data_IF_072818198650
#
_entry.id   IF_072818198650
#
_cell.length_a   1.000
_cell.length_b   1.000
_cell.length_c   1.000
_cell.angle_alpha   90.00
_cell.angle_beta   90.00
_cell.angle_gamma   90.00
#
_symmetry.space_group_name_H-M   'P 1'
#
loop_
_entity.id
_entity.type
_entity.pdbx_description
1 polymer ?
#
# COMPACT_ATOMS: atom_id res chain seq x y z
N UNK A 1 7.12 3.08 5.18
CA UNK A 1 8.87 2.49 5.54
C UNK A 1 9.36 2.71 4.41
N UNK A 2 11.15 2.96 4.31
CA UNK A 2 11.90 2.81 3.44
C UNK A 2 12.89 1.71 3.58
N UNK A 3 12.73 0.34 4.10
CA UNK A 3 13.48 -0.44 4.29
C UNK A 3 12.86 -2.04 4.86
N UNK A 4 11.98 -1.41 4.89
CA UNK A 4 10.67 -2.65 5.51
C UNK A 4 9.89 -3.39 4.74
N UNK A 5 9.57 -4.18 4.24
CA UNK A 5 8.44 -5.04 3.48
C UNK A 5 7.65 -5.89 4.58
N UNK A 6 6.67 -6.54 3.68
CA UNK A 6 5.59 -7.60 4.74
C UNK A 6 5.76 -8.95 3.71
N UNK A 7 5.70 -10.15 3.89
CA UNK A 7 5.81 -11.43 3.40
C UNK A 7 4.93 -11.45 2.41
N UNK A 8 4.66 -12.26 1.12
CA UNK A 8 3.83 -11.99 0.08
C UNK A 8 2.77 -12.41 0.89
N UNK A 9 2.50 -13.62 1.62
CA UNK A 9 0.61 -13.44 2.52
C UNK A 9 0.56 -12.68 3.29
N UNK A 10 1.16 -11.48 3.91
CA UNK A 10 0.66 -10.91 4.74
C UNK A 10 0.30 -8.93 3.37
N UNK A 11 1.03 -9.27 2.70
CA UNK A 11 0.63 -8.45 1.43
C UNK A 11 -0.62 -8.76 1.14
N UNK A 12 -1.40 -10.08 0.52
CA UNK A 12 -2.30 -10.72 -0.06
C UNK A 12 -3.49 -10.30 1.58
N UNK A 13 -3.26 -10.29 2.60
CA UNK A 13 -4.15 -10.24 3.53
C UNK A 13 -4.49 -8.71 3.59
N UNK A 14 -3.43 -8.18 3.89
CA UNK A 14 -3.70 -6.42 3.75
C UNK A 14 -4.77 -6.02 2.54
N UNK A 15 -4.20 -6.05 1.81
CA UNK A 15 -5.01 -5.98 0.47
C UNK A 15 -6.51 -6.71 0.60
N UNK A 16 -6.73 -7.62 1.01
CA UNK A 16 -8.20 -8.60 1.16
C UNK A 16 -8.79 -7.31 2.52
N UNK A 17 -8.08 -7.08 3.47
CA UNK A 17 -8.82 -5.91 4.57
C UNK A 17 -8.85 -4.64 4.31
N UNK A 18 -8.05 -3.90 3.13
CA UNK A 18 -7.92 -2.79 2.79
C UNK A 18 -9.15 -2.69 1.55
N UNK A 19 -9.45 -3.75 0.94
CA UNK A 19 -10.82 -3.95 0.30
C UNK A 19 -12.02 -4.08 1.12
N UNK A 20 -11.66 -4.77 1.93
CA UNK A 20 -13.26 -5.06 2.59
C UNK A 20 -13.45 -4.01 3.66
N UNK A 21 -12.16 -3.37 4.40
CA UNK A 21 -12.47 -1.72 5.05
C UNK A 21 -13.71 -1.49 4.51
N UNK A 22 -14.31 -1.00 3.37
CA UNK A 22 -14.69 0.56 2.81
C UNK A 22 -14.13 1.88 2.45
N UNK A 23 -12.86 1.85 3.27
CA UNK A 23 -12.22 3.22 3.52
C UNK A 23 -11.40 3.37 2.31
N UNK A 24 -11.55 4.50 2.25
CA UNK A 24 -10.51 5.02 1.38
C UNK A 24 -9.18 5.17 1.78
N UNK A 25 -8.08 4.69 0.70
CA UNK A 25 -7.14 3.97 1.44
C UNK A 25 -5.76 4.75 -0.06
N UNK A 26 -4.48 5.37 0.27
CA UNK A 26 -3.45 5.53 -0.42
C UNK A 26 -2.35 4.48 0.06
N UNK A 27 -1.94 3.60 -0.63
CA UNK A 27 -1.13 2.46 -0.47
C UNK A 27 0.25 2.59 -0.85
N UNK A 28 1.50 2.89 -0.69
CA UNK A 28 2.48 2.91 -0.84
C UNK A 28 3.32 1.88 -0.55
N UNK A 29 3.14 0.96 -2.16
CA UNK A 29 3.78 -0.34 -2.05
C UNK A 29 5.01 -0.29 -2.65
N UNK A 30 5.37 -1.96 -2.12
CA UNK A 30 7.08 -2.31 -1.95
C UNK A 30 7.20 -3.88 -2.76
N UNK A 31 8.01 -4.60 -3.00
CA UNK A 31 7.87 -5.82 -3.38
C UNK A 31 8.15 -6.43 -2.22
N UNK A 32 7.11 -7.63 -2.16
CA UNK A 32 6.87 -8.26 -0.38
C UNK A 32 8.49 -8.47 -0.35
N UNK A 33 8.80 -9.11 0.88
CA UNK A 33 9.90 -9.91 1.31
C UNK A 33 9.96 -11.39 0.87
N UNK A 34 11.24 -11.32 0.35
CA UNK A 34 12.14 -12.54 -0.64
C UNK A 34 12.39 -11.76 -2.13
N UNK A 35 11.83 -10.67 -2.77
CA UNK A 35 12.13 -9.98 -3.86
C UNK A 35 13.11 -8.93 -3.58
N UNK A 36 13.61 -8.68 -5.05
CA UNK A 36 14.48 -7.19 -4.86
C UNK A 36 13.82 -6.25 -4.55
N UNK A 37 13.91 -5.09 -4.03
CA UNK A 37 13.14 -4.28 -3.08
C UNK A 37 13.31 -3.11 -4.22
N UNK A 38 14.01 -2.70 -4.92
CA UNK A 38 14.06 -2.07 -5.86
C UNK A 38 13.32 -2.79 -7.18
N UNK A 39 12.69 -3.62 -7.16
CA UNK A 39 12.19 -4.33 -8.08
C UNK A 39 10.43 -3.52 -8.61
N UNK A 40 10.25 -4.34 -9.82
CA UNK A 40 9.05 -3.58 -10.64
C UNK A 40 8.09 -4.15 -9.39
N UNK A 41 6.57 -3.23 -9.64
CA UNK A 41 5.36 -3.89 -8.97
C UNK A 41 4.88 -4.94 -10.33
N UNK A 42 4.63 -6.08 -9.52
CA UNK A 42 3.91 -7.27 -9.88
C UNK A 42 2.78 -7.52 -9.63
N UNK A 43 1.47 -7.31 -10.06
CA UNK A 43 0.34 -7.65 -10.11
C UNK A 43 0.12 -9.22 -8.87
N UNK A 44 0.24 -10.15 -9.33
CA UNK A 44 0.41 -11.22 -8.79
C UNK A 44 0.80 -11.11 -7.03
N UNK A 45 1.10 -10.25 -6.44
CA UNK A 45 1.24 -10.01 -4.68
C UNK A 45 0.06 -9.47 -4.51
N UNK A 46 -0.86 -9.16 -5.34
CA UNK A 46 -1.88 -8.86 -5.12
C UNK A 46 -3.69 -9.69 -5.28
N UNK A 47 -3.99 -9.87 -4.44
CA UNK A 47 -5.79 -10.34 -5.00
C UNK A 47 -6.06 -10.42 -6.64
N UNK A 48 -6.22 -11.02 -7.39
CA UNK A 48 -6.46 -11.21 -9.12
C UNK A 48 -7.60 -9.75 -9.06
N UNK A 49 -7.46 -8.76 -9.80
CA UNK A 49 -8.05 -7.59 -10.11
C UNK A 49 -8.32 -6.69 -9.29
N UNK A 50 -7.19 -6.80 -7.89
CA UNK A 50 -7.60 -5.41 -6.72
C UNK A 50 -7.44 -4.53 -7.48
N UNK A 51 -6.35 -4.28 -7.93
CA UNK A 51 -5.99 -2.86 -8.50
C UNK A 51 -6.79 -2.12 -9.24
N UNK A 52 -7.57 -2.45 -10.18
CA UNK A 52 -8.90 -2.67 -10.72
C UNK A 52 -9.95 -2.50 -10.15
N UNK A 53 -10.76 -3.01 -9.13
CA UNK A 53 -11.75 -3.03 -8.76
C UNK A 53 -11.60 -1.78 -7.50
N UNK A 54 -10.49 -1.67 -6.53
CA UNK A 54 -10.19 -0.25 -5.59
C UNK A 54 -10.48 0.95 -6.58
N UNK A 55 -9.39 0.95 -8.02
CA UNK A 55 -9.76 2.14 -8.79
C UNK A 55 -11.16 2.63 -9.18
N UNK A 56 -11.94 1.53 -9.64
CA UNK A 56 -12.78 1.42 -10.12
C UNK A 56 -14.15 1.68 -8.93
N UNK A 57 -14.09 1.12 -8.05
CA UNK A 57 -14.90 1.95 -6.79
C UNK A 57 -14.34 3.22 -6.51
N UNK A 58 -13.27 4.08 -6.85
CA UNK A 58 -12.73 5.25 -6.15
C UNK A 58 -12.43 5.09 -4.66
N UNK A 59 -12.03 3.67 -4.18
CA UNK A 59 -11.92 3.54 -2.43
C UNK A 59 -10.21 3.49 -2.72
N UNK A 60 -9.24 3.14 -3.49
CA UNK A 60 -8.07 2.60 -3.25
C UNK A 60 -7.29 3.45 -4.50
N UNK A 61 -5.89 3.89 -4.12
CA UNK A 61 -4.84 4.08 -4.78
C UNK A 61 -3.31 3.47 -4.70
N UNK A 62 -2.68 2.66 -5.50
CA UNK A 62 -1.52 2.13 -5.05
C UNK A 62 -0.96 3.29 -5.68
N UNK A 63 0.56 3.69 -4.88
CA UNK A 63 1.41 4.52 -5.37
C UNK A 63 3.16 3.66 -5.11
N UNK A 64 3.41 3.60 -6.57
CA UNK A 64 4.77 2.33 -6.76
C UNK A 64 6.04 2.87 -6.12
N UNK A 65 6.64 2.03 -5.74
CA UNK A 65 8.48 2.28 -5.27
C UNK A 65 8.63 3.55 -4.33
N UNK A 66 7.83 4.81 -4.14
CA UNK A 66 7.95 5.99 -3.43
C UNK A 66 7.03 6.72 -3.58
N UNK A 67 5.86 7.30 -2.24
CA UNK A 67 5.46 8.22 -2.53
C UNK A 67 5.89 9.68 -1.76
N UNK A 68 5.15 10.65 -1.73
CA UNK A 68 5.16 12.04 -0.98
C UNK A 68 5.00 11.56 0.14
N UNK A 69 4.94 11.33 1.38
CA UNK A 69 5.17 11.04 2.69
C UNK A 69 4.17 12.34 3.53
N UNK A 70 5.49 13.51 3.74
CA UNK A 70 5.27 14.71 4.12
C UNK A 70 4.22 15.32 3.47
N UNK A 71 3.91 15.27 2.62
CA UNK A 71 2.48 16.01 1.71
C UNK A 71 1.24 15.20 1.67
N UNK A 72 1.35 13.77 2.20
CA UNK A 72 0.48 13.04 2.05
C UNK A 72 -0.15 13.16 3.43
N UNK A 73 0.73 12.87 4.42
CA UNK A 73 0.32 12.97 6.12
C UNK A 73 -0.12 14.77 5.91
N UNK A 74 -0.01 15.55 5.61
CA UNK A 74 -0.20 16.93 6.03
C UNK A 74 -1.34 17.32 5.10
N UNK A 75 -2.18 16.36 4.39
CA UNK A 75 -3.44 16.29 3.54
C UNK A 75 -4.66 16.45 4.84
N UNK A 76 -5.25 17.36 4.79
CA UNK A 76 -6.42 17.53 5.33
C UNK A 76 -7.07 16.21 5.35
N UNK A 77 -7.45 15.84 3.96
CA UNK A 77 -8.34 14.09 3.71
C UNK A 77 -7.78 12.76 4.26
N UNK A 78 -6.37 13.35 4.89
CA UNK A 78 -5.50 11.92 5.94
C UNK A 78 -6.32 11.88 7.15
N UNK A 79 -6.73 10.66 7.41
CA UNK A 79 -7.42 10.35 8.60
C UNK A 79 -6.97 9.73 9.64
N UNK A 80 -5.97 9.20 8.91
CA UNK A 80 -5.01 7.52 9.79
C UNK A 80 -4.08 7.39 9.04
N UNK A 81 -3.15 7.26 9.44
CA UNK A 81 -1.46 6.49 9.10
C UNK A 81 -1.49 4.85 9.38
N UNK A 82 -1.42 4.01 9.02
CA UNK A 82 -0.82 2.71 9.19
C UNK A 82 0.81 2.79 9.48
N UNK A 83 1.17 2.92 9.87
CA UNK A 83 2.94 2.95 9.93
C UNK A 83 3.47 1.76 10.45
N UNK A 84 4.90 1.46 10.27
CA UNK A 84 5.52 0.24 11.30
C UNK A 84 6.38 1.04 11.78
N UNK A 85 5.96 2.54 12.15
CA UNK A 85 6.36 2.75 13.61
C UNK A 85 8.19 3.33 13.82
N UNK A 86 8.37 3.44 12.10
CA UNK A 86 10.12 4.21 12.72
C UNK A 86 9.88 5.46 12.57
N UNK A 87 11.22 5.82 13.43
CA UNK A 87 11.46 7.26 13.95
C UNK A 87 10.89 8.58 12.85
N UNK A 88 11.40 8.24 11.50
CA UNK A 88 10.97 9.60 10.76
C UNK A 88 9.39 9.40 9.90
N UNK A 89 8.42 8.28 10.49
CA UNK A 89 7.58 8.19 9.82
C UNK A 89 6.52 9.04 10.00
#
# INVERSE_FOLDING_TARGET
>A
GSQNTVTPIQMMELAKGLEESGAKFLWVIRPPFGFDINGEFKPEWLPEGFEKRVMERKQGKLVKKWGPQMEILRNKATGAFLSHCGWNS
#
